data_IF_816238663035
#
_entry.id   IF_816238663035
#
_cell.length_a   1.000
_cell.length_b   1.000
_cell.length_c   1.000
_cell.angle_alpha   90.00
_cell.angle_beta   90.00
_cell.angle_gamma   90.00
#
_symmetry.space_group_name_H-M   'P 1'
#
loop_
_entity.id
_entity.type
_entity.pdbx_description
1 polymer ?
#
# COMPACT_ATOMS: atom_id res chain seq x y z
N UNK A 1 -6.64 -43.34 -17.63
CA UNK A 1 -7.25 -42.70 -17.10
C UNK A 1 -7.63 -42.49 -15.39
N UNK A 2 -7.07 -43.37 -14.68
CA UNK A 2 -6.97 -43.42 -13.00
C UNK A 2 -5.71 -42.83 -12.53
N UNK A 3 -4.53 -42.28 -13.12
CA UNK A 3 -3.23 -41.77 -12.88
C UNK A 3 -3.56 -39.72 -12.63
N UNK A 4 -4.47 -39.54 -13.48
CA UNK A 4 -4.64 -38.24 -13.58
C UNK A 4 -5.38 -37.74 -12.33
N UNK A 5 -6.52 -38.72 -11.90
CA UNK A 5 -7.11 -38.16 -11.30
C UNK A 5 -6.49 -38.61 -9.85
N UNK A 6 -5.53 -39.30 -9.38
CA UNK A 6 -4.74 -39.52 -8.09
C UNK A 6 -3.88 -38.16 -7.95
N UNK A 7 -3.23 -37.33 -9.02
CA UNK A 7 -2.47 -36.33 -9.05
C UNK A 7 -3.05 -35.22 -8.71
N UNK A 8 -4.55 -35.23 -8.87
CA UNK A 8 -5.37 -33.95 -8.70
C UNK A 8 -5.85 -33.79 -7.02
N UNK A 9 -5.94 -34.63 -6.41
CA UNK A 9 -6.16 -35.28 -5.32
C UNK A 9 -5.09 -35.36 -4.17
N UNK A 10 -4.04 -35.15 -4.66
CA UNK A 10 -2.77 -35.07 -4.11
C UNK A 10 -2.11 -33.30 -3.71
N UNK A 11 -2.90 -32.51 -4.53
CA UNK A 11 -2.55 -31.39 -4.91
C UNK A 11 -3.07 -30.49 -4.34
N UNK A 12 -4.45 -30.53 -3.25
CA UNK A 12 -5.74 -30.20 -2.64
C UNK A 12 -5.47 -29.65 -1.66
N UNK A 13 -3.86 -30.71 -0.68
CA UNK A 13 -4.31 -30.13 0.56
C UNK A 13 -3.46 -28.61 0.87
N UNK A 14 -2.36 -28.56 0.02
CA UNK A 14 -1.67 -27.02 -0.15
C UNK A 14 -2.54 -25.87 -0.08
N UNK A 15 -3.15 -25.50 0.91
CA UNK A 15 -3.73 -24.66 0.98
C UNK A 15 -2.52 -23.45 2.00
N UNK A 16 -1.91 -22.76 1.11
CA UNK A 16 -0.91 -22.01 1.35
C UNK A 16 -1.92 -20.69 2.62
N UNK A 17 -1.99 -20.72 3.22
CA UNK A 17 -2.06 -19.23 4.47
C UNK A 17 -1.08 -18.13 3.81
N UNK A 18 -1.70 -17.35 3.63
CA UNK A 18 -0.61 -16.66 2.55
C UNK A 18 -0.99 -14.74 3.19
N UNK A 19 -0.36 -14.80 4.04
CA UNK A 19 -0.08 -13.44 5.10
C UNK A 19 -0.63 -12.49 4.13
N UNK A 20 -0.52 -11.11 4.05
CA UNK A 20 -0.55 -9.96 3.19
C UNK A 20 1.04 -9.29 4.21
N UNK A 21 1.85 -8.61 3.73
CA UNK A 21 3.00 -8.37 4.12
C UNK A 21 2.90 -6.65 3.95
N UNK A 22 2.95 -5.50 4.96
CA UNK A 22 2.81 -4.46 4.70
C UNK A 22 3.73 -3.98 5.09
N UNK A 23 4.64 -2.83 4.84
CA UNK A 23 5.79 -2.09 5.18
C UNK A 23 4.98 -0.90 5.82
N UNK A 24 5.82 -0.66 6.75
CA UNK A 24 5.14 0.88 7.49
C UNK A 24 5.84 2.13 6.69
N UNK A 25 5.89 2.70 5.84
CA UNK A 25 6.12 3.62 4.73
C UNK A 25 5.71 5.34 5.00
N UNK A 26 7.09 5.67 5.51
CA UNK A 26 7.15 7.27 5.90
C UNK A 26 6.79 8.64 5.46
N UNK A 27 5.56 9.08 5.03
CA UNK A 27 5.22 9.68 3.96
C UNK A 27 6.47 11.01 4.02
N UNK A 28 5.89 11.53 5.52
CA UNK A 28 7.04 12.88 5.99
C UNK A 28 8.37 12.58 5.49
N UNK A 29 9.07 11.36 5.03
CA UNK A 29 10.42 11.44 4.35
C UNK A 29 10.35 11.93 2.80
N UNK A 30 8.94 11.96 2.38
CA UNK A 30 8.93 12.20 1.10
C UNK A 30 9.01 13.49 0.08
N UNK A 31 9.25 14.44 0.87
CA UNK A 31 9.25 15.86 0.35
C UNK A 31 9.80 16.22 -1.14
N UNK A 32 10.95 15.64 -1.45
CA UNK A 32 11.30 15.62 -3.25
C UNK A 32 11.12 14.45 -3.65
N UNK A 33 10.60 13.94 -3.52
CA UNK A 33 9.88 12.75 -4.34
C UNK A 33 9.29 13.29 -5.33
N UNK A 34 9.67 12.52 -6.31
CA UNK A 34 8.75 12.27 -7.40
C UNK A 34 7.82 10.93 -8.02
N UNK A 35 7.28 11.20 -9.20
CA UNK A 35 6.83 9.79 -9.94
C UNK A 35 7.56 8.67 -9.30
N UNK A 36 8.89 8.73 -10.14
CA UNK A 36 9.61 7.72 -10.42
C UNK A 36 10.60 7.45 -9.20
N UNK A 37 10.48 8.09 -7.85
CA UNK A 37 11.24 7.94 -6.74
C UNK A 37 10.17 6.79 -6.57
N UNK A 38 8.54 7.34 -6.29
CA UNK A 38 7.11 6.66 -5.87
C UNK A 38 7.71 4.67 -6.67
N UNK A 39 7.70 5.02 -8.06
CA UNK A 39 7.73 3.45 -8.62
C UNK A 39 9.19 2.95 -8.11
N UNK A 40 9.89 3.75 -7.76
CA UNK A 40 11.25 2.73 -7.68
C UNK A 40 10.91 2.34 -6.53
N UNK A 41 10.40 2.69 -5.23
CA UNK A 41 10.73 2.43 -3.95
C UNK A 41 9.42 1.16 -3.95
N UNK A 42 8.17 1.17 -5.08
CA UNK A 42 7.57 0.13 -4.88
C UNK A 42 7.64 -0.63 -5.66
N UNK A 43 8.55 -0.61 -6.47
CA UNK A 43 9.41 -2.13 -7.33
C UNK A 43 10.30 -2.60 -6.47
N UNK A 44 11.28 -2.25 -5.52
CA UNK A 44 12.00 -2.94 -4.44
C UNK A 44 11.04 -3.36 -3.52
N UNK A 45 10.38 -2.93 -2.90
CA UNK A 45 8.82 -3.45 -2.25
C UNK A 45 8.25 -4.84 -2.81
N UNK A 46 7.99 -4.80 -4.29
CA UNK A 46 7.58 -6.31 -4.83
C UNK A 46 8.52 -6.71 -4.82
N UNK A 47 10.01 -6.57 -5.42
CA UNK A 47 10.96 -7.58 -5.54
C UNK A 47 11.14 -8.40 -3.90
N UNK A 48 11.01 -7.50 -2.52
CA UNK A 48 10.94 -8.32 -1.24
C UNK A 48 9.79 -8.98 -1.19
N UNK A 49 8.64 -9.04 -1.62
CA UNK A 49 7.17 -9.42 -1.59
C UNK A 49 6.31 -9.08 -0.63
N UNK A 50 6.49 -7.21 -0.49
CA UNK A 50 5.76 -6.70 0.36
C UNK A 50 4.29 -6.31 -0.70
N UNK A 51 3.04 -6.91 -0.01
CA UNK A 51 2.32 -6.65 -0.88
C UNK A 51 1.42 -5.07 -1.05
N UNK A 52 1.60 -4.15 0.17
CA UNK A 52 1.20 -2.92 0.36
C UNK A 52 2.16 -2.09 1.23
N UNK A 53 1.92 -1.14 0.71
CA UNK A 53 2.87 0.10 2.07
C UNK A 53 1.01 0.48 2.92
N UNK A 54 1.64 0.48 4.08
CA UNK A 54 0.93 1.56 5.27
C UNK A 54 1.48 2.99 5.32
N UNK A 55 0.54 4.18 4.71
CA UNK A 55 1.52 5.44 4.57
C UNK A 55 1.38 6.01 5.73
N UNK A 56 2.39 6.24 6.63
CA UNK A 56 2.19 6.93 7.64
C UNK A 56 2.10 8.45 7.40
N UNK A 57 1.62 8.93 7.75
CA UNK A 57 1.15 10.73 7.11
C UNK A 57 1.07 11.36 8.90
N UNK A 58 2.01 12.00 9.29
CA UNK A 58 1.61 12.81 10.00
C UNK A 58 0.63 14.58 10.09
N UNK A 59 -0.05 14.77 10.74
CA UNK A 59 -1.33 15.46 10.32
C UNK A 59 -0.38 16.78 10.59
N UNK A 60 -1.35 17.94 9.43
CA UNK A 60 -0.66 19.04 8.73
C UNK A 60 0.35 18.95 8.09
N UNK A 61 1.00 18.00 7.52
CA UNK A 61 2.11 18.16 6.67
C UNK A 61 2.06 18.60 5.44
N UNK A 62 2.52 19.25 5.42
CA UNK A 62 2.47 20.20 3.98
C UNK A 62 2.45 19.57 2.39
N UNK A 63 3.20 18.55 3.01
CA UNK A 63 3.43 18.11 1.33
C UNK A 63 2.74 16.25 1.14
N UNK A 64 1.52 15.91 2.55
CA UNK A 64 0.86 14.77 2.61
C UNK A 64 -0.07 14.88 1.14
N UNK A 65 -0.77 16.04 1.02
CA UNK A 65 -1.88 15.77 -0.21
C UNK A 65 -1.62 15.61 -1.75
N UNK A 66 -0.04 15.77 -2.09
CA UNK A 66 0.57 16.01 -3.22
C UNK A 66 1.59 14.51 -3.27
N UNK A 67 1.89 14.15 -2.24
CA UNK A 67 2.84 12.77 -1.99
C UNK A 67 2.13 11.83 -2.12
N UNK A 68 0.24 11.90 -1.34
CA UNK A 68 -0.04 11.00 -1.61
C UNK A 68 -0.83 10.81 -3.19
N UNK A 69 -0.86 11.55 -3.92
CA UNK A 69 -1.40 11.85 -5.59
C UNK A 69 -0.10 10.69 -5.87
N UNK A 70 0.86 11.34 -5.73
CA UNK A 70 1.87 10.24 -6.48
C UNK A 70 2.20 9.15 -5.99
N UNK A 71 1.77 9.02 -4.54
CA UNK A 71 2.05 7.40 -4.52
C UNK A 71 1.28 6.44 -4.77
N UNK A 72 -0.49 7.04 -4.95
CA UNK A 72 -1.45 6.00 -5.71
C UNK A 72 -0.99 6.27 -7.15
N UNK A 73 -0.77 7.30 -7.53
CA UNK A 73 -0.73 7.17 -9.11
C UNK A 73 0.62 5.83 -9.41
N UNK A 74 1.23 6.31 -8.92
CA UNK A 74 2.63 4.99 -8.94
C UNK A 74 1.78 3.54 -8.42
N UNK A 75 1.60 3.63 -7.74
CA UNK A 75 0.58 1.70 -7.23
C UNK A 75 -0.33 1.36 -8.40
N UNK A 76 -0.94 2.47 -8.99
CA UNK A 76 -2.44 2.16 -9.60
C UNK A 76 -0.90 1.55 -11.26
N UNK A 77 -0.09 2.18 -11.75
CA UNK A 77 0.76 1.88 -12.38
C UNK A 77 1.49 0.93 -12.63
N UNK A 78 2.13 0.08 -11.07
CA UNK A 78 2.69 -0.97 -11.30
C UNK A 78 1.15 -2.10 -10.50
N UNK A 79 -0.13 -1.78 -10.21
CA UNK A 79 -0.59 -2.81 -10.06
C UNK A 79 -0.64 -3.05 -8.11
N UNK A 80 0.48 -1.89 -7.24
CA UNK A 80 0.16 -2.52 -6.05
C UNK A 80 -0.75 -2.16 -5.32
N UNK A 81 -0.88 -2.33 -4.00
CA UNK A 81 -1.79 -1.68 -3.35
C UNK A 81 -1.03 -0.79 -1.88
N UNK A 82 -2.16 -0.17 -1.62
CA UNK A 82 -1.62 1.28 -0.55
C UNK A 82 -2.96 1.31 0.29
N UNK A 83 -2.78 1.79 1.42
CA UNK A 83 -3.89 2.30 2.68
C UNK A 83 -3.18 3.12 3.28
N UNK A 84 -4.08 4.04 4.11
CA UNK A 84 -3.83 5.01 5.14
C UNK A 84 -3.56 4.59 6.66
N UNK A 85 -2.44 5.56 7.07
CA UNK A 85 -1.79 4.68 8.49
C UNK A 85 -1.77 6.39 8.96
N UNK A 86 -3.01 6.82 9.38
CA UNK A 86 -2.80 8.10 9.83
C UNK A 86 -1.91 8.14 11.18
N UNK A 87 -0.99 8.70 11.75
CA UNK A 87 -0.14 8.90 13.03
C UNK A 87 -0.77 10.37 13.85
N UNK A 88 -1.20 9.91 14.78
CA UNK A 88 -1.80 10.63 15.60
C UNK A 88 -0.53 10.81 16.96
N UNK A 89 0.68 10.47 16.67
CA UNK A 89 1.68 11.06 17.60
C UNK A 89 2.48 12.07 16.81
N UNK A 90 2.86 12.05 15.72
CA UNK A 90 3.51 12.64 14.32
C UNK A 90 3.15 13.95 14.73
N UNK A 91 2.14 14.50 14.66
CA UNK A 91 1.71 16.60 14.58
C UNK A 91 0.33 16.41 15.51
N UNK A 92 -0.25 15.13 16.18
CA UNK A 92 -1.27 15.47 17.06
C UNK A 92 -2.73 14.74 16.37
N UNK A 93 -3.26 14.46 17.14
CA UNK A 93 -4.80 14.09 16.41
C UNK A 93 -5.08 14.53 15.35
N UNK A 94 -5.38 13.89 14.31
CA UNK A 94 -6.03 14.08 13.06
C UNK A 94 -7.74 14.24 13.37
N UNK A 95 -7.73 15.38 12.55
CA UNK A 95 -9.47 15.81 12.70
C UNK A 95 -10.36 14.71 11.75
N UNK A 96 -11.73 14.28 11.82
CA UNK A 96 -12.32 13.34 11.77
C UNK A 96 -12.50 13.94 10.38
N UNK A 97 -12.75 14.83 9.77
CA UNK A 97 -13.35 15.19 8.61
C UNK A 97 -12.34 15.23 7.71
N UNK A 98 -10.72 15.53 8.01
CA UNK A 98 -9.33 15.52 6.82
C UNK A 98 -9.36 13.67 7.09
N UNK A 99 -9.72 12.97 7.77
CA UNK A 99 -9.71 11.75 8.04
C UNK A 99 -10.40 10.86 6.54
N UNK A 100 -11.80 11.24 7.05
CA UNK A 100 -13.26 11.67 5.92
C UNK A 100 -12.54 11.04 4.41
N UNK A 101 -12.26 12.91 4.75
CA UNK A 101 -12.09 13.03 3.28
C UNK A 101 -10.75 12.38 2.45
N UNK A 102 -9.64 12.02 2.90
CA UNK A 102 -8.67 11.13 2.38
C UNK A 102 -9.23 10.04 1.68
N UNK A 103 -10.43 8.75 2.96
CA UNK A 103 -10.73 7.59 2.73
C UNK A 103 -11.59 7.84 1.31
N UNK A 104 -12.42 9.10 1.12
CA UNK A 104 -13.63 9.21 0.18
C UNK A 104 -12.92 9.74 -1.03
N UNK A 105 -11.96 10.40 -0.87
CA UNK A 105 -10.96 10.30 -2.69
C UNK A 105 -10.28 9.20 -2.70
N UNK A 106 -9.54 8.17 -2.20
CA UNK A 106 -8.91 7.05 -2.96
C UNK A 106 -9.32 5.51 -2.18
N UNK A 107 -10.48 5.88 -1.87
CA UNK A 107 -11.09 4.27 -1.21
C UNK A 107 -11.71 3.58 -2.22
N UNK A 108 -12.10 4.36 -3.17
CA UNK A 108 -12.25 3.92 -4.49
C UNK A 108 -11.30 3.30 -5.40
N UNK A 109 -9.96 4.36 -5.71
CA UNK A 109 -8.78 4.08 -6.17
C UNK A 109 -8.74 2.20 -6.08
N UNK A 110 -8.30 2.00 -7.42
CA UNK A 110 -7.34 0.85 -7.67
C UNK A 110 -6.12 0.25 -6.88
N UNK A 111 -4.97 0.89 -6.84
CA UNK A 111 -4.56 0.43 -5.38
C UNK A 111 -4.93 0.11 -4.03
#
# INVERSE_FOLDING_TARGET
MRMRHLLAILLVPLQVQAAAVFSDFMVGNTQSFDLVDWETNIKIAQNYHVDAFALNMAYDWEYNAAQVSLAFSAANDLGFKLFFSFDYAGNGPWPKADVTQFIQEYGSNGA
#
